data_IF_863387741361
#
_entry.id   IF_863387741361
#
_cell.length_a   1.000
_cell.length_b   1.000
_cell.length_c   1.000
_cell.angle_alpha   90.00
_cell.angle_beta   90.00
_cell.angle_gamma   90.00
#
_symmetry.space_group_name_H-M   'P 1'
#
loop_
_entity.id
_entity.type
_entity.pdbx_description
1 polymer ?
#
# COMPACT_ATOMS: atom_id res chain seq x y z
N UNK A 1 -9.93 27.40 9.25
CA UNK A 1 -11.07 26.19 9.36
C UNK A 1 -10.59 25.25 8.63
N UNK A 2 -10.12 24.35 9.58
CA UNK A 2 -9.72 23.05 9.63
C UNK A 2 -9.98 22.05 8.96
N UNK A 3 -9.95 21.60 7.83
CA UNK A 3 -10.82 20.60 6.93
C UNK A 3 -10.09 19.35 6.95
N UNK A 4 -10.11 18.71 8.22
CA UNK A 4 -9.70 17.66 7.78
C UNK A 4 -10.95 16.34 7.59
N UNK A 5 -11.22 16.51 6.07
CA UNK A 5 -12.79 16.47 5.57
C UNK A 5 -12.32 15.04 5.03
N UNK A 6 -11.23 14.49 4.19
CA UNK A 6 -10.71 13.27 3.72
C UNK A 6 -10.48 12.21 4.72
N UNK A 7 -10.54 10.65 4.60
CA UNK A 7 -10.39 9.73 5.59
C UNK A 7 -8.82 8.99 4.63
N UNK A 8 -7.95 8.64 5.17
CA UNK A 8 -7.15 7.61 4.50
C UNK A 8 -7.04 6.43 4.85
N UNK A 9 -6.93 4.95 4.50
CA UNK A 9 -6.53 4.14 5.22
C UNK A 9 -5.14 3.44 4.83
N UNK A 10 -4.27 3.22 5.27
CA UNK A 10 -3.13 2.85 4.99
C UNK A 10 -2.74 1.65 5.76
N UNK A 11 -2.66 0.35 5.08
CA UNK A 11 -1.85 -0.94 5.39
C UNK A 11 -0.73 -1.22 4.99
N UNK A 12 -0.04 -1.64 6.62
CA UNK A 12 1.71 -1.45 6.51
C UNK A 12 1.88 -0.53 6.75
N UNK A 13 1.42 0.57 7.42
CA UNK A 13 1.88 1.88 7.79
C UNK A 13 3.06 2.22 8.88
N UNK A 14 3.52 1.33 9.45
CA UNK A 14 4.18 0.87 10.16
C UNK A 14 5.70 1.02 10.01
N UNK A 15 6.25 1.17 8.69
CA UNK A 15 7.44 1.60 8.24
C UNK A 15 7.63 1.55 6.45
N UNK A 16 8.86 2.00 6.41
CA UNK A 16 9.37 1.97 5.38
C UNK A 16 8.17 2.87 4.29
N UNK A 17 7.79 2.29 3.27
CA UNK A 17 6.59 3.47 2.49
C UNK A 17 5.86 3.67 3.21
N UNK A 18 4.88 2.64 3.48
CA UNK A 18 3.72 3.12 4.24
C UNK A 18 3.91 4.10 5.17
N UNK A 19 4.65 3.71 5.91
CA UNK A 19 5.37 5.24 6.99
C UNK A 19 5.38 6.04 6.06
N UNK A 20 5.82 6.45 5.41
CA UNK A 20 6.57 7.90 4.66
C UNK A 20 5.04 7.76 3.80
N UNK A 21 4.36 7.62 3.56
CA UNK A 21 3.01 7.77 2.59
C UNK A 21 2.18 8.48 3.62
N UNK A 22 2.37 7.39 5.00
CA UNK A 22 1.22 8.00 5.85
C UNK A 22 1.61 9.93 6.61
N UNK A 23 2.57 9.93 6.87
CA UNK A 23 3.42 11.17 6.97
C UNK A 23 3.10 11.91 6.17
N UNK A 24 3.33 12.00 4.93
CA UNK A 24 3.18 12.58 3.54
C UNK A 24 1.68 13.08 3.53
N UNK A 25 0.97 12.44 3.57
CA UNK A 25 -0.92 12.39 4.03
C UNK A 25 -0.99 13.06 4.81
N UNK A 26 -0.84 12.88 5.77
CA UNK A 26 -1.14 13.96 7.59
C UNK A 26 -0.75 15.13 7.04
N UNK A 27 0.68 15.93 6.31
CA UNK A 27 0.90 16.95 5.76
C UNK A 27 -0.03 17.44 4.62
N UNK A 28 -0.89 16.59 4.14
CA UNK A 28 -2.21 16.89 3.25
C UNK A 28 -3.36 17.23 3.47
N UNK A 29 -3.64 17.32 4.92
CA UNK A 29 -4.62 17.22 6.31
C UNK A 29 -5.22 16.07 5.90
N UNK A 30 -4.66 14.90 5.92
CA UNK A 30 -6.11 14.05 5.66
C UNK A 30 -5.89 12.95 7.14
N UNK A 31 -7.02 12.97 7.63
CA UNK A 31 -7.47 12.20 9.26
C UNK A 31 -6.75 10.50 8.13
N UNK A 32 -6.09 9.73 9.10
CA UNK A 32 -5.40 8.53 8.79
C UNK A 32 -5.87 7.43 9.41
N UNK A 33 -6.07 6.42 9.23
CA UNK A 33 -5.98 4.92 9.75
C UNK A 33 -4.85 3.92 9.39
N UNK A 34 -4.02 3.92 10.61
CA UNK A 34 -2.68 3.25 10.36
C UNK A 34 -3.39 1.57 10.90
N UNK A 35 -2.92 0.88 9.78
CA UNK A 35 -2.80 -0.63 10.12
C UNK A 35 -1.82 -1.07 9.79
N UNK A 36 -1.35 -1.71 10.80
CA UNK A 36 -0.08 -2.60 10.70
C UNK A 36 0.31 -3.90 11.90
N UNK A 37 0.85 -5.17 12.13
CA UNK A 37 0.75 -6.14 13.14
C UNK A 37 1.90 -5.68 14.09
N UNK A 38 2.73 -4.59 13.65
CA UNK A 38 3.94 -4.47 14.62
C UNK A 38 3.24 -3.12 15.83
N UNK A 39 3.18 -3.92 16.61
CA UNK A 39 2.19 -2.29 17.35
C UNK A 39 3.34 -1.03 17.96
N UNK A 40 4.81 -1.26 18.27
CA UNK A 40 5.43 -0.05 18.42
C UNK A 40 5.86 0.30 17.60
N UNK A 41 6.24 -0.67 16.06
CA UNK A 41 6.77 0.50 15.46
C UNK A 41 5.63 1.75 14.55
N UNK A 42 4.26 0.80 14.79
CA UNK A 42 3.14 1.58 14.45
C UNK A 42 2.74 2.75 14.83
N UNK A 43 2.42 2.87 16.54
CA UNK A 43 2.66 3.57 17.80
C UNK A 43 4.00 5.17 17.38
N UNK A 44 5.23 4.55 16.60
CA UNK A 44 5.80 4.95 16.29
C UNK A 44 5.22 5.99 15.14
N UNK A 45 5.21 5.79 14.26
CA UNK A 45 4.39 6.49 13.07
C UNK A 45 3.73 7.20 13.75
N UNK A 46 2.34 7.11 14.65
CA UNK A 46 1.51 7.58 14.68
C UNK A 46 2.06 8.91 15.98
N UNK A 47 3.14 8.53 16.70
CA UNK A 47 3.52 9.63 17.25
C UNK A 47 4.35 10.90 16.00
N UNK A 48 4.89 10.17 15.48
CA UNK A 48 5.44 11.09 14.35
C UNK A 48 4.54 12.37 13.55
N UNK A 49 3.13 11.07 13.06
CA UNK A 49 2.36 12.23 12.57
C UNK A 49 1.38 13.18 13.72
N UNK A 50 1.31 13.14 14.63
CA UNK A 50 0.97 13.43 16.21
C UNK A 50 1.89 15.00 16.03
N UNK A 51 3.08 14.71 15.84
CA UNK A 51 4.36 15.91 16.42
C UNK A 51 3.91 16.93 15.18
N UNK A 52 4.09 16.41 13.82
CA UNK A 52 3.72 17.23 12.63
C UNK A 52 2.07 17.92 12.89
N UNK A 53 1.35 17.89 13.72
CA UNK A 53 -0.50 18.23 14.14
C UNK A 53 -1.20 17.24 13.38
N UNK A 54 -0.70 16.20 13.11
CA UNK A 54 -1.62 15.92 11.42
C UNK A 54 -2.57 14.51 12.29
N UNK A 55 -3.76 13.98 11.94
CA UNK A 55 -4.52 13.45 12.71
C UNK A 55 -4.73 12.20 12.08
N UNK A 56 -4.70 10.95 12.92
CA UNK A 56 -4.29 9.49 12.79
C UNK A 56 -4.66 8.64 14.33
N UNK A 57 -4.84 7.61 13.91
CA UNK A 57 -5.28 5.96 14.87
C UNK A 57 -4.63 5.39 14.40
N UNK A 58 -3.90 4.34 15.27
CA UNK A 58 -3.91 3.04 14.80
C UNK A 58 -4.80 1.91 15.27
N UNK A 59 -4.98 0.76 14.19
CA UNK A 59 -5.17 -0.65 14.51
C UNK A 59 -4.32 -1.83 13.91
N UNK A 60 -3.83 -1.99 15.16
CA UNK A 60 -3.28 -3.70 15.39
C UNK A 60 -3.81 -4.39 14.59
N UNK A 61 -3.60 -5.15 13.69
CA UNK A 61 -4.33 -5.71 12.57
C UNK A 61 -3.59 -6.59 11.70
N UNK A 62 -3.37 -7.90 11.59
CA UNK A 62 -2.97 -8.42 10.38
C UNK A 62 -4.12 -8.66 9.14
N UNK A 63 -3.80 -8.18 8.00
CA UNK A 63 -4.54 -7.81 6.90
C UNK A 63 -4.95 -9.06 6.23
N UNK A 64 -3.87 -10.35 6.27
CA UNK A 64 -3.92 -11.40 5.79
C UNK A 64 -5.30 -12.48 5.87
N UNK A 65 -5.69 -12.25 7.48
CA UNK A 65 -6.24 -12.95 8.15
C UNK A 65 -8.02 -11.85 7.69
N UNK A 66 -9.00 -12.83 7.39
CA UNK A 66 -10.18 -12.35 6.72
C UNK A 66 -11.28 -12.16 8.96
N UNK A 67 -10.58 -12.96 9.59
CA UNK A 67 -11.10 -12.86 10.95
C UNK A 67 -11.12 -10.93 11.25
N UNK A 68 -9.79 -10.63 10.97
CA UNK A 68 -9.77 -9.29 11.41
C UNK A 68 -10.14 -8.36 10.62
N UNK A 69 -10.98 -8.63 9.66
CA UNK A 69 -11.45 -7.32 8.68
C UNK A 69 -12.66 -6.79 9.60
N UNK A 70 -13.29 -7.94 9.70
CA UNK A 70 -14.74 -6.87 10.69
C UNK A 70 -14.25 -6.35 11.92
N UNK A 71 -13.28 -7.00 12.55
CA UNK A 71 -12.76 -5.76 13.89
C UNK A 71 -12.12 -4.72 12.87
N UNK A 72 -11.36 -4.82 11.95
CA UNK A 72 -10.91 -3.42 11.51
C UNK A 72 -12.12 -2.47 10.86
N UNK A 73 -12.83 -2.42 10.55
CA UNK A 73 -14.28 -2.01 9.93
C UNK A 73 -14.73 -1.53 11.13
N UNK A 74 -15.26 -2.29 11.68
CA UNK A 74 -15.96 -1.89 13.01
C UNK A 74 -15.08 -0.66 13.73
N UNK A 75 -13.47 -0.17 13.68
CA UNK A 75 -12.90 0.74 14.01
C UNK A 75 -13.05 2.23 13.45
N UNK A 76 -13.48 2.03 11.79
CA UNK A 76 -13.13 3.30 11.38
C UNK A 76 -15.05 4.04 11.64
N UNK A 77 -15.12 5.18 12.39
CA UNK A 77 -15.63 5.86 12.74
C UNK A 77 -16.06 6.83 11.24
N UNK A 78 -17.23 6.82 10.19
CA UNK A 78 -17.84 7.27 9.61
C UNK A 78 -17.04 6.72 8.17
N UNK A 79 -17.61 5.25 8.20
CA UNK A 79 -16.68 4.55 6.32
C UNK A 79 -17.05 5.02 4.95
N UNK A 80 -17.55 5.94 5.49
CA UNK A 80 -18.69 6.87 4.03
C UNK A 80 -17.87 7.84 3.95
N UNK A 81 -17.08 8.87 4.84
CA UNK A 81 -16.12 9.30 4.42
C UNK A 81 -14.87 8.91 4.07
N UNK A 82 -14.31 7.93 3.72
CA UNK A 82 -13.00 7.25 3.75
C UNK A 82 -12.89 7.55 2.00
N UNK A 83 -11.87 8.34 1.91
CA UNK A 83 -11.66 9.09 0.38
C UNK A 83 -10.29 8.39 -0.33
N UNK A 84 -9.74 7.48 0.00
CA UNK A 84 -8.95 6.55 -0.08
C UNK A 84 -8.17 5.70 0.69
N UNK A 85 -8.08 4.34 0.33
CA UNK A 85 -7.31 3.49 0.61
C UNK A 85 -5.80 2.84 0.06
N UNK A 86 -4.90 2.89 0.61
CA UNK A 86 -3.88 2.78 0.47
C UNK A 86 -3.59 1.03 0.64
N UNK A 87 -3.39 0.09 0.40
CA UNK A 87 -2.96 -1.29 -0.11
C UNK A 87 -1.87 -1.27 -0.06
N UNK A 88 -0.89 -1.00 1.01
CA UNK A 88 0.64 -0.99 0.82
C UNK A 88 1.38 -2.48 2.03
N UNK A 89 0.53 -3.44 2.22
CA UNK A 89 0.81 -4.26 3.26
C UNK A 89 1.74 -5.56 2.34
N UNK A 90 2.97 -5.84 2.00
CA UNK A 90 3.21 -6.65 1.39
C UNK A 90 4.78 -6.96 2.14
N UNK A 91 5.52 -8.26 1.65
CA UNK A 91 6.59 -9.36 1.79
C UNK A 91 6.75 -9.35 1.02
N UNK A 92 8.31 -10.04 0.68
CA UNK A 92 9.51 -10.95 -0.25
C UNK A 92 10.27 -11.87 0.12
N UNK A 93 10.01 -13.10 0.09
CA UNK A 93 10.79 -13.98 0.49
C UNK A 93 10.94 -14.99 -1.07
N UNK A 94 12.61 -14.65 -0.99
CA UNK A 94 13.28 -15.21 -2.35
C UNK A 94 14.57 -16.01 -1.90
N UNK A 95 13.87 -17.30 -3.00
CA UNK A 95 15.00 -18.25 -3.22
C UNK A 95 14.97 -18.72 -4.59
N UNK A 96 15.80 -19.87 -5.14
CA UNK A 96 15.55 -20.72 -6.00
C UNK A 96 14.20 -21.78 -5.76
N UNK A 97 13.68 -21.96 -6.91
CA UNK A 97 12.05 -22.54 -6.88
C UNK A 97 12.18 -23.95 -5.83
N UNK A 98 12.98 -24.47 -6.22
CA UNK A 98 13.35 -26.07 -5.49
C UNK A 98 13.50 -25.61 -4.08
N UNK A 99 13.62 -24.64 -3.34
CA UNK A 99 14.04 -24.25 -1.99
C UNK A 99 12.92 -23.40 -1.28
N UNK A 100 11.74 -22.77 -2.38
CA UNK A 100 10.56 -22.34 -1.79
C UNK A 100 9.66 -23.23 -0.82
N UNK A 101 9.48 -22.96 0.38
CA UNK A 101 8.25 -23.85 1.31
C UNK A 101 7.03 -23.36 0.83
N UNK A 102 6.16 -24.30 0.83
CA UNK A 102 4.99 -23.87 0.54
C UNK A 102 4.23 -22.82 1.49
N UNK A 103 4.76 -22.74 2.45
CA UNK A 103 4.08 -21.86 3.50
C UNK A 103 4.76 -20.48 3.25
N UNK A 104 5.49 -20.23 2.40
CA UNK A 104 6.73 -18.83 1.98
C UNK A 104 5.44 -18.36 1.11
N UNK A 105 5.39 -19.57 -0.22
CA UNK A 105 4.34 -18.97 -0.55
C UNK A 105 3.61 -18.58 -0.90
N UNK A 106 2.18 -19.67 0.01
CA UNK A 106 1.24 -18.80 0.72
C UNK A 106 0.98 -17.82 1.49
N UNK A 107 1.86 -17.29 2.13
CA UNK A 107 2.27 -16.11 2.76
C UNK A 107 2.60 -14.96 2.06
N UNK A 108 3.08 -14.65 1.02
CA UNK A 108 3.37 -14.20 -0.28
C UNK A 108 1.79 -13.66 -0.68
N UNK A 109 1.51 -14.72 -1.32
CA UNK A 109 -0.07 -14.80 -1.77
C UNK A 109 -1.08 -14.11 -0.83
N UNK A 110 -1.24 -14.25 0.48
CA UNK A 110 -2.27 -14.02 1.74
C UNK A 110 -1.95 -12.46 1.95
N UNK A 111 -0.29 -11.82 2.21
CA UNK A 111 0.25 -11.32 2.37
C UNK A 111 0.09 -10.00 0.93
N UNK A 112 0.73 -10.32 -0.22
CA UNK A 112 0.63 -9.66 -1.45
C UNK A 112 -0.97 -9.20 -2.13
N UNK A 113 -1.47 -10.22 -2.09
CA UNK A 113 -3.09 -10.32 -3.03
C UNK A 113 -4.03 -10.28 -2.11
N UNK A 114 -4.25 -11.23 -1.05
CA UNK A 114 -5.40 -11.60 -0.29
C UNK A 114 -6.03 -10.72 0.39
N UNK A 115 -4.68 -9.71 0.77
CA UNK A 115 -5.15 -8.98 2.10
C UNK A 115 -5.59 -7.74 0.85
N UNK A 116 -4.97 -6.97 -0.30
CA UNK A 116 -5.38 -6.16 -0.95
C UNK A 116 -6.51 -6.28 -1.17
N UNK A 117 -7.05 -7.83 -1.87
CA UNK A 117 -8.75 -7.60 -2.04
C UNK A 117 -9.21 -7.77 -0.35
N UNK A 118 -9.07 -8.41 0.61
CA UNK A 118 -9.83 -8.40 2.01
C UNK A 118 -10.31 -6.63 2.31
N UNK A 119 -9.04 -6.07 1.95
CA UNK A 119 -9.22 -4.35 2.36
C UNK A 119 -10.36 -3.59 1.58
N UNK A 120 -10.08 -4.04 0.24
CA UNK A 120 -10.84 -3.82 -0.74
C UNK A 120 -12.32 -3.81 -0.89
N UNK A 121 -12.45 -4.98 -0.56
CA UNK A 121 -13.94 -5.71 -0.10
C UNK A 121 -14.93 -4.75 1.09
N UNK A 122 -13.54 -4.63 2.16
CA UNK A 122 -14.31 -4.02 3.30
C UNK A 122 -15.41 -2.79 3.12
N UNK A 123 -14.24 -1.78 2.05
CA UNK A 123 -14.57 -0.29 1.93
C UNK A 123 -15.19 -0.03 0.74
N UNK A 124 -15.58 -0.98 -0.06
CA UNK A 124 -16.19 -0.79 -1.99
C UNK A 124 -17.66 -0.19 -1.53
N UNK A 125 -18.41 -1.26 -0.99
CA UNK A 125 -19.76 -0.73 -0.87
C UNK A 125 -19.91 0.95 -0.53
N UNK A 126 -19.34 1.48 0.69
CA UNK A 126 -19.11 2.67 1.26
C UNK A 126 -18.86 3.70 0.16
N UNK A 127 -17.85 3.17 -1.00
CA UNK A 127 -17.26 4.40 -2.14
C UNK A 127 -18.14 4.22 -3.24
N UNK A 128 -18.90 2.57 -3.42
CA UNK A 128 -20.08 3.10 -4.32
C UNK A 128 -20.86 4.05 -4.35
N UNK A 129 -22.12 3.24 -3.05
CA UNK A 129 -22.79 4.18 -2.15
C UNK A 129 -22.64 5.90 -2.48
N UNK A 130 -21.14 6.54 -2.34
CA UNK A 130 -20.69 7.59 -2.45
C UNK A 130 -20.89 8.37 -4.03
N UNK A 131 -20.34 7.37 -4.83
CA UNK A 131 -19.77 7.50 -5.91
C UNK A 131 -18.40 7.97 -6.44
N UNK A 132 -17.51 7.92 -5.22
CA UNK A 132 -16.57 8.46 -5.00
C UNK A 132 -15.08 7.55 -4.18
N UNK A 133 -13.89 7.78 -4.36
CA UNK A 133 -13.14 6.97 -3.85
C UNK A 133 -11.84 7.21 -4.83
N UNK A 134 -10.36 6.39 -3.56
CA UNK A 134 -9.24 6.00 -4.40
C UNK A 134 -8.61 4.50 -3.73
N UNK A 135 -9.01 3.41 -4.70
CA UNK A 135 -7.78 2.37 -3.93
C UNK A 135 -6.70 2.65 -5.00
N UNK A 136 -5.27 2.37 -3.91
CA UNK A 136 -4.40 2.47 -4.44
C UNK A 136 -3.21 1.06 -3.78
N UNK A 137 -2.62 0.31 -4.94
CA UNK A 137 -2.32 -0.49 -4.84
C UNK A 137 -0.37 -0.43 -4.62
N UNK A 138 -0.03 -0.59 -4.13
CA UNK A 138 1.83 -0.55 -4.04
C UNK A 138 2.03 -1.83 -4.15
N UNK A 139 2.37 -2.05 -5.81
CA UNK A 139 2.82 -2.96 -6.61
C UNK A 139 4.38 -3.20 -6.17
N UNK A 140 4.93 -3.48 -7.36
CA UNK A 140 6.48 -3.48 -7.81
C UNK A 140 7.05 -3.45 -9.02
N UNK A 141 8.02 -3.05 -9.35
CA UNK A 141 8.36 -3.16 -10.76
C UNK A 141 8.41 -4.85 -11.36
N UNK A 142 8.88 -5.65 -9.89
CA UNK A 142 8.40 -7.31 -10.35
C UNK A 142 6.75 -7.89 -11.00
N UNK A 143 6.03 -6.80 -10.52
CA UNK A 143 4.40 -6.79 -11.60
C UNK A 143 4.32 -6.28 -12.76
N UNK A 144 5.68 -6.14 -13.17
CA UNK A 144 6.01 -4.98 -14.49
C UNK A 144 7.46 -6.48 -15.62
N UNK A 145 7.73 -7.12 -14.86
CA UNK A 145 8.96 -7.90 -15.57
C UNK A 145 9.40 -9.18 -14.44
N UNK A 146 10.03 -10.39 -14.81
CA UNK A 146 10.85 -11.26 -13.93
C UNK A 146 11.84 -10.77 -13.27
N UNK A 147 12.04 -11.41 -12.28
CA UNK A 147 13.56 -11.42 -11.59
C UNK A 147 13.81 -12.79 -10.89
N UNK A 148 14.94 -12.96 -10.92
CA UNK A 148 15.94 -14.40 -10.61
C UNK A 148 15.43 -14.68 -9.16
N UNK A 149 14.93 -15.44 -8.68
CA UNK A 149 14.95 -16.63 -7.41
C UNK A 149 13.56 -15.58 -6.52
N UNK A 150 12.66 -14.85 -7.74
CA UNK A 150 11.26 -14.15 -6.98
C UNK A 150 10.36 -14.75 -7.05
N UNK A 151 10.45 -16.05 -7.70
CA UNK A 151 9.50 -16.55 -8.62
C UNK A 151 7.48 -16.29 -7.93
N UNK A 152 7.50 -16.65 -6.53
CA UNK A 152 6.14 -16.63 -5.62
C UNK A 152 6.26 -14.69 -5.24
N UNK A 153 6.88 -14.03 -4.93
CA UNK A 153 7.11 -12.31 -5.23
C UNK A 153 6.52 -11.63 -6.65
N UNK A 154 7.12 -12.18 -7.83
CA UNK A 154 6.84 -11.68 -9.45
C UNK A 154 4.83 -12.41 -9.29
N UNK A 155 4.74 -13.74 -9.19
CA UNK A 155 3.51 -13.72 -9.34
C UNK A 155 2.40 -13.69 -8.50
N UNK A 156 2.69 -13.41 -6.93
CA UNK A 156 1.88 -12.12 -6.35
C UNK A 156 1.93 -11.05 -7.20
N UNK A 157 2.98 -10.42 -7.61
CA UNK A 157 2.35 -9.12 -8.05
C UNK A 157 2.27 -8.69 -9.15
N UNK A 158 2.13 -9.51 -10.28
CA UNK A 158 1.34 -9.97 -11.02
C UNK A 158 -0.14 -9.98 -10.74
N UNK A 159 -0.38 -11.07 -10.16
CA UNK A 159 -1.63 -11.53 -9.61
C UNK A 159 -2.29 -10.04 -9.06
N UNK A 160 -1.17 -9.12 -8.26
CA UNK A 160 -2.10 -7.86 -7.71
C UNK A 160 -2.33 -6.82 -8.99
N UNK A 161 -1.64 -6.79 -9.98
CA UNK A 161 -1.55 -5.90 -11.01
C UNK A 161 -2.95 -6.35 -11.99
N UNK A 162 -3.16 -7.82 -12.15
CA UNK A 162 -4.60 -7.82 -13.01
C UNK A 162 -5.90 -8.35 -12.01
N UNK A 163 -5.57 -8.34 -10.56
CA UNK A 163 -6.63 -7.61 -9.86
C UNK A 163 -7.17 -6.35 -10.10
N UNK A 164 -5.86 -5.58 -9.90
CA UNK A 164 -6.49 -4.08 -10.06
C UNK A 164 -6.94 -3.56 -11.31
N UNK A 165 -6.41 -4.06 -12.41
CA UNK A 165 -6.30 -3.73 -13.69
C UNK A 165 -8.52 -3.88 -13.90
N UNK A 166 -8.66 -5.30 -13.44
CA UNK A 166 -10.00 -5.50 -13.45
C UNK A 166 -11.07 -5.06 -12.83
N UNK A 167 -10.56 -4.74 -11.71
CA UNK A 167 -11.08 -3.69 -10.32
C UNK A 167 -11.71 -2.19 -10.69
N UNK A 168 -10.58 -1.70 -11.51
CA UNK A 168 -10.65 0.09 -12.24
C UNK A 168 -11.68 -0.60 -13.29
N UNK A 169 -11.94 -1.33 -14.35
CA UNK A 169 -12.93 -1.28 -15.06
C UNK A 169 -14.45 -1.42 -14.01
N UNK A 170 -14.48 -2.11 -13.57
CA UNK A 170 -15.76 -2.35 -12.67
C UNK A 170 -16.03 -1.11 -12.38
N UNK A 171 -15.46 -0.10 -11.51
CA UNK A 171 -15.75 0.79 -10.52
C UNK A 171 -15.21 2.02 -11.28
N UNK A 172 -14.89 2.02 -12.76
CA UNK A 172 -15.47 3.21 -13.45
C UNK A 172 -16.64 3.90 -13.26
N UNK A 173 -17.61 2.95 -13.69
CA UNK A 173 -19.05 3.52 -13.48
C UNK A 173 -19.21 4.06 -11.90
N UNK A 174 -18.56 4.06 -10.98
CA UNK A 174 -18.88 5.12 -9.89
C UNK A 174 -18.04 5.89 -9.44
N UNK A 175 -17.15 6.31 -10.79
CA UNK A 175 -16.05 7.04 -10.50
C UNK A 175 -15.49 7.04 -9.28
N UNK A 176 -14.63 5.68 -9.15
CA UNK A 176 -13.79 5.35 -8.21
C UNK A 176 -12.42 5.25 -9.00
N UNK A 177 -11.23 5.68 -8.74
CA UNK A 177 -10.17 5.64 -9.10
C UNK A 177 -9.20 4.34 -8.70
N UNK A 178 -8.75 3.51 -9.28
CA UNK A 178 -8.00 2.45 -9.15
C UNK A 178 -6.93 2.62 -9.98
N UNK A 179 -5.56 2.89 -8.72
CA UNK A 179 -4.21 3.14 -9.00
C UNK A 179 -3.10 2.16 -8.59
N UNK A 180 -2.53 1.50 -9.56
CA UNK A 180 -1.25 0.68 -9.17
C UNK A 180 0.38 1.33 -9.27
N UNK A 181 0.93 1.25 -8.55
CA UNK A 181 2.27 2.08 -8.47
C UNK A 181 3.27 1.06 -8.28
N UNK A 182 4.43 1.01 -9.22
CA UNK A 182 5.53 0.16 -9.39
C UNK A 182 6.56 0.44 -9.39
N UNK A 183 7.13 0.55 -8.07
CA UNK A 183 8.48 1.18 -7.46
C UNK A 183 9.45 0.20 -7.60
N UNK A 184 10.59 0.71 -8.02
CA UNK A 184 12.06 -0.48 -7.85
C UNK A 184 12.26 -0.42 -6.71
N UNK A 185 13.33 -0.85 -5.73
CA UNK A 185 13.82 -1.08 -4.96
C UNK A 185 14.27 0.54 -4.03
N UNK A 186 13.51 0.58 -2.94
CA UNK A 186 13.44 1.15 -2.19
C UNK A 186 14.16 1.19 -0.84
N UNK A 187 15.11 1.71 0.25
CA UNK A 187 15.95 2.09 1.37
C UNK A 187 14.75 1.49 2.36
N UNK A 188 14.70 0.55 2.47
CA UNK A 188 13.07 -0.06 3.80
C UNK A 188 13.85 -1.13 4.65
N UNK A 189 13.11 -1.69 5.17
CA UNK A 189 13.23 -2.98 6.05
C UNK A 189 12.91 -4.02 5.37
N UNK A 190 12.24 -3.62 4.39
CA UNK A 190 11.92 -4.71 3.64
C UNK A 190 13.31 -5.95 2.96
N UNK A 191 14.39 -5.28 3.05
CA UNK A 191 15.61 -5.96 2.45
C UNK A 191 16.51 -6.03 3.54
N UNK A 192 16.04 -5.95 4.93
CA UNK A 192 16.95 -6.76 5.97
C UNK A 192 17.00 -8.31 5.86
N UNK A 193 16.60 -8.65 5.46
CA UNK A 193 16.70 -10.11 5.50
C UNK A 193 17.15 -10.76 4.26
N UNK A 194 17.45 -10.00 2.96
CA UNK A 194 17.32 -10.55 1.62
C UNK A 194 18.61 -10.38 1.27
N UNK A 195 19.35 -11.32 0.90
CA UNK A 195 20.97 -11.05 0.52
C UNK A 195 20.81 -10.56 -1.04
N UNK A 196 21.70 -9.31 -1.13
CA UNK A 196 21.23 -8.29 -2.55
C UNK A 196 22.86 -8.51 -3.12
N UNK A 197 22.95 -7.81 -4.89
CA UNK A 197 24.32 -8.25 -4.73
C UNK A 197 24.63 -6.31 -4.89
N UNK A 198 23.76 -5.64 -4.41
CA UNK A 198 23.51 -4.06 -4.98
C UNK A 198 23.21 -3.04 -3.47
N UNK A 199 24.62 -1.79 -3.14
CA UNK A 199 24.02 -1.19 -2.27
C UNK A 199 22.94 -0.62 -1.90
N UNK A 200 22.43 -0.75 -0.85
CA UNK A 200 21.61 -0.45 0.30
C UNK A 200 21.48 1.59 -0.20
N UNK A 201 22.57 2.19 -0.16
CA UNK A 201 22.97 3.72 -0.52
C UNK A 201 22.35 3.94 -1.98
N UNK A 202 22.32 2.81 -2.60
CA UNK A 202 21.85 3.34 -4.58
C UNK A 202 20.59 3.21 -4.57
N UNK A 203 19.65 3.13 -3.46
CA UNK A 203 17.97 2.57 -3.60
C UNK A 203 17.16 4.15 -3.52
N UNK A 204 16.37 4.06 -3.88
CA UNK A 204 15.41 5.34 -3.70
C UNK A 204 15.07 5.83 -2.17
N UNK A 205 15.22 6.65 -1.61
CA UNK A 205 14.63 7.23 -0.36
C UNK A 205 12.90 6.97 -0.31
N UNK A 206 12.76 6.26 1.00
CA UNK A 206 11.02 5.81 1.22
C UNK A 206 9.92 7.66 1.00
N UNK A 207 10.74 8.37 1.56
CA UNK A 207 10.20 9.59 1.67
C UNK A 207 9.93 10.26 0.20
N UNK A 208 10.97 9.95 -0.50
CA UNK A 208 10.98 10.98 -2.06
C UNK A 208 10.19 9.93 -2.65
N UNK A 209 10.40 8.97 -2.39
CA UNK A 209 8.98 7.93 -3.21
C UNK A 209 7.53 8.11 -3.01
N UNK A 210 7.76 8.49 -1.61
CA UNK A 210 6.19 8.67 -0.94
C UNK A 210 5.58 9.92 -1.58
N UNK A 211 6.71 10.80 -1.40
CA UNK A 211 6.04 12.49 -1.96
C UNK A 211 5.77 12.47 -3.16
N UNK A 212 6.11 11.92 -4.21
CA UNK A 212 5.99 11.04 -5.84
C UNK A 212 4.86 10.79 -6.08
N UNK A 213 4.41 9.66 -5.00
CA UNK A 213 3.27 8.53 -5.12
C UNK A 213 2.36 9.77 -4.79
N UNK A 214 2.28 10.27 -3.75
CA UNK A 214 1.39 11.38 -3.05
C UNK A 214 0.64 12.37 -4.14
N UNK A 215 1.75 13.14 -4.85
CA UNK A 215 1.69 14.01 -5.87
C UNK A 215 0.79 13.76 -7.32
N UNK A 216 1.26 12.35 -7.45
CA UNK A 216 0.54 11.51 -8.54
C UNK A 216 -1.02 10.83 -8.55
N UNK A 217 -1.33 10.60 -7.22
CA UNK A 217 -2.92 10.23 -6.86
C UNK A 217 -3.61 10.73 -6.56
N UNK A 218 -3.01 12.66 -5.98
CA UNK A 218 -3.93 13.45 -5.51
C UNK A 218 -4.22 14.11 -6.50
N UNK A 219 -3.81 13.57 -8.00
CA UNK A 219 -4.32 14.67 -9.07
C UNK A 219 -5.68 15.27 -9.47
N UNK A 220 -6.13 15.88 -10.36
CA UNK A 220 -7.69 16.50 -10.21
C UNK A 220 -8.41 15.55 -10.62
N UNK A 221 -9.74 16.32 -10.63
CA UNK A 221 -11.21 15.24 -10.30
C UNK A 221 -11.46 14.76 -11.70
N UNK A 222 -10.78 14.76 -13.11
CA UNK A 222 -11.08 14.20 -13.75
C UNK A 222 -10.22 13.95 -14.79
N UNK A 223 -8.82 13.29 -14.02
CA UNK A 223 -7.56 12.98 -14.32
C UNK A 223 -7.02 11.57 -13.18
N UNK A 224 -7.02 10.58 -13.94
CA UNK A 224 -6.45 9.57 -13.04
C UNK A 224 -4.98 8.73 -13.98
N UNK A 225 -3.76 8.41 -12.98
CA UNK A 225 -2.24 7.98 -13.03
C UNK A 225 -3.19 6.46 -12.50
N UNK A 226 -3.60 5.81 -13.72
CA UNK A 226 -3.88 4.32 -13.52
C UNK A 226 -2.28 3.51 -13.00
N UNK A 227 -1.48 3.74 -14.22
CA UNK A 227 0.10 3.07 -13.46
C UNK A 227 1.07 3.83 -13.35
N UNK A 228 1.88 3.81 -12.72
CA UNK A 228 2.39 4.65 -11.96
C UNK A 228 4.10 3.95 -11.79
N UNK A 229 5.20 4.31 -12.30
CA UNK A 229 6.24 3.46 -12.62
C UNK A 229 6.96 4.72 -11.92
N UNK A 230 7.63 3.93 -10.96
CA UNK A 230 9.21 5.10 -10.48
C UNK A 230 10.04 4.24 -9.86
N UNK A 231 11.34 4.56 -10.49
CA UNK A 231 12.25 3.78 -10.83
C UNK A 231 13.55 5.00 -10.11
N UNK A 232 14.93 4.63 -9.51
CA UNK A 232 16.13 5.37 -9.43
C UNK A 232 16.17 5.54 -11.19
N UNK A 233 17.46 6.75 -11.31
CA UNK A 233 17.79 7.65 -12.20
C UNK A 233 18.41 7.04 -13.45
N UNK A 234 19.45 6.18 -12.77
CA UNK A 234 19.74 4.78 -13.25
C UNK A 234 19.36 3.70 -13.62
N UNK A 235 18.28 3.66 -13.72
CA UNK A 235 17.50 2.34 -13.93
C UNK A 235 17.42 1.84 -12.86
N UNK A 236 17.27 0.22 -12.92
CA UNK A 236 16.66 -0.98 -12.27
C UNK A 236 18.20 -1.54 -12.14
N UNK A 237 18.48 -1.99 -10.61
CA UNK A 237 19.52 -2.79 -10.21
C UNK A 237 20.00 -4.28 -11.75
#
# INVERSE_FOLDING_TARGET
MDSYNSIAIITGASTGIGRSLSIELARRKFQLILISRNQEKLLNTERKIKDIGGKCFSVIADVSKESSIDEIYSKIINPEKVDLIINNAGIGIFDKIQNIKISDWDTQINTNLRSSFLMTKMIINDMIKKKSGKIVFINSVAGLKPYLHSSAYVASKYALRGFASSLREELREYNIKVISVFPGAIDTPFWDNVDVDFSRDEMMKSDDVAESIINSILAKNNVVNEEIVIRRTAGDF
#
